data_IF_089312472288
#
_entry.id   IF_089312472288
#
_cell.length_a   1.000
_cell.length_b   1.000
_cell.length_c   1.000
_cell.angle_alpha   90.00
_cell.angle_beta   90.00
_cell.angle_gamma   90.00
#
_symmetry.space_group_name_H-M   'P 1'
#
loop_
_entity.id
_entity.type
_entity.pdbx_description
1 polymer ?
#
# COMPACT_ATOMS: atom_id res chain seq x y z
N UNK A 1 -10.60 -25.97 -35.61
CA UNK A 1 -10.39 -24.46 -34.76
C UNK A 1 -9.28 -24.49 -33.78
N UNK A 2 -8.35 -23.70 -34.65
CA UNK A 2 -6.53 -23.50 -33.46
C UNK A 2 -7.96 -22.33 -32.12
N UNK A 3 -7.50 -23.32 -31.42
CA UNK A 3 -7.81 -21.94 -29.96
C UNK A 3 -6.33 -21.35 -30.39
N UNK A 4 -6.77 -19.53 -30.90
CA UNK A 4 -5.81 -18.53 -30.70
C UNK A 4 -5.56 -18.29 -28.86
N UNK A 5 -4.66 -18.77 -28.53
CA UNK A 5 -4.41 -18.45 -27.13
C UNK A 5 -4.25 -17.05 -26.94
N UNK A 6 -4.81 -16.39 -25.59
CA UNK A 6 -4.63 -15.14 -25.47
C UNK A 6 -3.54 -14.82 -25.21
N UNK A 7 -3.49 -13.49 -25.07
CA UNK A 7 -1.73 -12.82 -24.91
C UNK A 7 -1.62 -13.06 -22.95
N UNK A 8 -2.66 -13.31 -22.05
CA UNK A 8 -2.63 -13.39 -20.95
C UNK A 8 -2.29 -14.78 -20.49
N UNK A 9 -2.37 -15.55 -21.48
CA UNK A 9 -2.27 -17.36 -21.54
C UNK A 9 -0.74 -17.71 -21.59
N UNK A 10 -0.40 -16.90 -22.47
CA UNK A 10 1.07 -16.87 -23.50
C UNK A 10 1.76 -16.48 -21.82
N UNK A 11 1.68 -14.97 -21.55
CA UNK A 11 2.28 -14.78 -20.32
C UNK A 11 2.24 -15.61 -19.09
N UNK A 12 0.94 -15.96 -18.77
CA UNK A 12 1.16 -17.15 -17.86
C UNK A 12 1.85 -18.12 -18.05
N UNK A 13 1.56 -18.94 -19.03
CA UNK A 13 2.86 -19.82 -19.33
C UNK A 13 4.11 -19.80 -18.91
N UNK A 14 4.50 -18.70 -19.54
CA UNK A 14 5.66 -17.79 -19.60
C UNK A 14 6.66 -17.59 -17.81
N UNK A 15 5.80 -17.22 -17.34
CA UNK A 15 5.66 -16.91 -16.13
C UNK A 15 6.15 -18.77 -14.72
N UNK A 16 5.89 -19.22 -15.73
CA UNK A 16 6.17 -20.80 -14.64
C UNK A 16 7.38 -20.65 -14.81
N UNK A 17 7.61 -21.25 -13.29
CA UNK A 17 8.79 -21.85 -12.87
C UNK A 17 10.09 -20.02 -12.85
N UNK A 18 9.26 -18.96 -12.89
CA UNK A 18 9.82 -17.79 -12.36
C UNK A 18 9.76 -16.78 -11.10
N UNK A 19 10.36 -15.76 -10.99
CA UNK A 19 9.70 -15.10 -10.17
C UNK A 19 8.62 -14.57 -10.49
N UNK A 20 8.11 -14.50 -11.51
CA UNK A 20 6.66 -13.81 -11.68
C UNK A 20 5.51 -14.83 -11.38
N UNK A 21 4.81 -14.30 -10.73
CA UNK A 21 3.98 -14.90 -10.69
C UNK A 21 2.49 -15.51 -11.64
N UNK A 22 2.31 -17.07 -12.43
CA UNK A 22 1.44 -17.36 -13.57
C UNK A 22 -0.04 -16.88 -13.08
N UNK A 23 -0.25 -16.08 -12.18
CA UNK A 23 -1.71 -15.74 -11.57
C UNK A 23 -1.77 -14.36 -11.82
N UNK A 24 -1.04 -13.55 -10.92
CA UNK A 24 -1.01 -12.04 -11.22
C UNK A 24 -0.13 -11.99 -12.38
N UNK A 25 0.69 -12.05 -12.60
CA UNK A 25 1.80 -11.67 -13.66
C UNK A 25 2.84 -10.84 -12.66
N UNK A 26 2.60 -10.63 -11.58
CA UNK A 26 3.38 -9.67 -11.15
C UNK A 26 4.84 -10.65 -10.27
N UNK A 27 5.79 -9.78 -9.93
CA UNK A 27 7.20 -10.35 -9.39
C UNK A 27 7.17 -10.41 -8.06
N UNK A 28 7.70 -10.99 -7.43
CA UNK A 28 7.47 -10.93 -5.94
C UNK A 28 9.34 -10.18 -5.20
N UNK A 29 9.65 -10.05 -6.39
CA UNK A 29 11.22 -9.02 -6.24
C UNK A 29 11.02 -7.55 -6.04
N UNK A 30 10.04 -7.47 -6.65
CA UNK A 30 9.81 -5.78 -6.26
C UNK A 30 9.66 -5.68 -4.56
N UNK A 31 9.27 -5.78 -3.92
CA UNK A 31 9.17 -5.90 -2.18
C UNK A 31 10.45 -6.00 -1.82
N UNK A 32 11.45 -6.25 -2.55
CA UNK A 32 12.95 -6.37 -2.25
C UNK A 32 13.22 -5.55 -1.37
N UNK A 33 12.98 -4.14 -2.06
CA UNK A 33 13.53 -2.64 -2.18
C UNK A 33 12.54 -2.12 -1.02
N UNK A 34 11.03 -2.49 -0.47
CA UNK A 34 10.79 -2.33 0.45
C UNK A 34 10.92 -2.72 1.91
N UNK A 35 11.22 -4.29 1.67
CA UNK A 35 11.88 -4.76 2.59
C UNK A 35 13.32 -4.26 3.41
N UNK A 36 13.99 -3.63 2.67
CA UNK A 36 15.63 -3.47 2.62
C UNK A 36 14.97 -1.78 3.67
N UNK A 37 14.55 -1.33 3.17
CA UNK A 37 13.25 0.26 3.77
C UNK A 37 13.28 0.07 4.86
N UNK A 38 12.40 -1.11 4.88
CA UNK A 38 12.05 -1.71 6.58
C UNK A 38 12.54 -1.93 7.59
N UNK A 39 14.09 -2.80 7.24
CA UNK A 39 14.91 -3.68 7.92
C UNK A 39 15.51 -2.63 8.49
N UNK A 40 16.27 -1.24 7.46
CA UNK A 40 16.80 0.06 8.15
C UNK A 40 16.05 0.75 8.96
N UNK A 41 14.74 1.21 8.75
CA UNK A 41 13.76 1.83 9.60
C UNK A 41 13.54 1.40 11.48
N UNK A 42 13.63 -0.73 11.08
CA UNK A 42 13.76 -0.91 12.20
C UNK A 42 14.45 -1.00 13.19
N UNK A 43 15.99 -0.57 12.42
CA UNK A 43 17.22 -0.93 13.31
C UNK A 43 17.57 0.58 13.52
N UNK A 44 16.58 1.76 13.45
CA UNK A 44 17.57 2.93 14.07
C UNK A 44 16.97 3.38 15.30
N UNK A 45 15.61 2.51 15.88
CA UNK A 45 15.97 3.09 17.63
C UNK A 45 16.88 2.22 18.58
N UNK A 46 18.03 1.32 17.95
CA UNK A 46 18.89 0.76 18.36
C UNK A 46 20.26 1.38 17.67
N UNK A 47 20.19 1.99 16.70
CA UNK A 47 21.48 2.74 15.69
C UNK A 47 20.74 3.57 15.04
N UNK A 48 20.81 5.05 15.54
CA UNK A 48 20.38 6.05 15.13
C UNK A 48 21.52 6.37 13.98
N UNK A 49 22.53 6.49 14.21
CA UNK A 49 23.55 6.99 12.81
C UNK A 49 23.12 6.41 11.72
N UNK A 50 22.56 4.90 11.57
CA UNK A 50 22.10 4.46 10.24
C UNK A 50 20.75 5.48 9.25
N UNK A 51 20.34 6.28 10.09
CA UNK A 51 19.69 7.10 9.15
C UNK A 51 19.93 7.90 7.59
N UNK A 52 20.82 7.93 7.83
CA UNK A 52 21.54 8.70 6.49
C UNK A 52 21.53 7.20 5.35
N UNK A 53 21.19 5.79 5.67
CA UNK A 53 20.89 4.72 4.71
C UNK A 53 20.18 4.69 4.36
N UNK A 54 19.08 5.06 5.41
CA UNK A 54 17.52 4.89 5.35
C UNK A 54 17.04 6.27 4.52
N UNK A 55 17.76 7.44 4.22
CA UNK A 55 17.86 8.62 3.69
C UNK A 55 17.86 8.10 2.30
N UNK A 56 18.65 7.24 2.02
CA UNK A 56 19.22 7.14 0.58
C UNK A 56 18.08 6.31 -0.20
N UNK A 57 16.88 5.92 0.70
CA UNK A 57 15.81 5.03 -0.20
C UNK A 57 14.86 6.03 -0.97
N UNK A 58 14.50 5.40 -1.79
CA UNK A 58 13.57 6.62 -2.57
C UNK A 58 11.90 5.60 -2.88
N UNK A 59 10.94 5.77 -3.68
CA UNK A 59 10.07 5.24 -4.30
C UNK A 59 10.65 4.88 -5.74
N UNK A 60 10.66 3.91 -6.25
CA UNK A 60 10.56 3.37 -7.82
C UNK A 60 9.09 2.87 -8.59
N UNK A 61 9.28 3.14 -9.52
CA UNK A 61 8.04 2.30 -9.59
C UNK A 61 8.26 0.66 -10.44
N UNK A 62 7.53 -0.01 -10.78
CA UNK A 62 7.89 -1.16 -10.76
C UNK A 62 8.69 -1.59 -11.67
N UNK A 63 8.45 -1.28 -13.23
CA UNK A 63 8.96 -1.33 -14.07
C UNK A 63 10.50 -0.90 -14.45
N UNK A 64 10.95 0.11 -13.68
CA UNK A 64 11.98 1.10 -13.41
C UNK A 64 12.98 0.04 -12.18
N UNK A 65 12.09 -0.23 -11.45
CA UNK A 65 12.56 -1.54 -10.52
C UNK A 65 13.71 -2.18 -10.99
N UNK A 66 12.58 -2.95 -11.88
CA UNK A 66 13.60 -4.17 -12.79
C UNK A 66 14.52 -4.02 -13.86
N UNK A 67 13.96 -2.48 -14.46
CA UNK A 67 15.25 -2.40 -15.45
C UNK A 67 16.60 -1.79 -14.86
N UNK A 68 16.77 -1.69 -13.09
CA UNK A 68 17.96 -1.33 -12.62
C UNK A 68 18.06 -2.61 -12.37
N UNK A 69 17.30 -3.77 -12.23
CA UNK A 69 17.74 -4.99 -11.34
C UNK A 69 18.66 -5.49 -12.19
N UNK A 70 19.72 -6.87 -11.21
CA UNK A 70 20.26 -7.92 -11.68
C UNK A 70 19.00 -9.12 -11.74
N UNK A 71 18.41 -9.37 -11.81
CA UNK A 71 17.45 -10.23 -11.58
C UNK A 71 16.93 -10.61 -13.08
N UNK A 72 17.17 -12.56 -13.06
CA UNK A 72 17.00 -13.34 -14.84
C UNK A 72 16.04 -13.06 -15.24
N UNK A 73 14.88 -13.13 -14.73
CA UNK A 73 13.49 -12.85 -15.16
C UNK A 73 13.46 -11.14 -15.60
N UNK A 74 13.75 -10.12 -15.45
CA UNK A 74 13.14 -8.78 -15.67
C UNK A 74 12.65 -8.08 -16.29
N UNK A 75 12.85 -8.75 -17.87
CA UNK A 75 12.30 -8.70 -18.55
C UNK A 75 10.39 -8.93 -19.20
N UNK A 76 10.91 -10.26 -18.41
CA UNK A 76 9.26 -10.90 -18.16
C UNK A 76 8.72 -10.27 -17.43
N UNK A 77 8.69 -9.73 -16.28
CA UNK A 77 8.44 -9.22 -15.15
C UNK A 77 8.31 -7.66 -15.88
N UNK A 78 8.64 -6.86 -16.75
CA UNK A 78 8.17 -5.57 -17.48
C UNK A 78 7.15 -5.79 -18.25
N UNK A 79 7.14 -6.75 -19.06
CA UNK A 79 6.42 -6.99 -19.93
C UNK A 79 5.15 -7.51 -19.73
N UNK A 80 5.43 -8.81 -18.46
CA UNK A 80 4.15 -9.42 -17.62
C UNK A 80 3.18 -8.53 -17.26
N UNK A 81 3.79 -7.14 -16.48
CA UNK A 81 3.45 -6.25 -15.60
C UNK A 81 2.02 -4.95 -16.54
N UNK A 82 2.03 -5.36 -18.15
CA UNK A 82 1.37 -4.70 -19.10
C UNK A 82 -0.06 -5.52 -19.74
N UNK A 83 0.14 -7.12 -19.35
CA UNK A 83 -0.94 -8.02 -19.01
C UNK A 83 -1.73 -8.49 -17.75
N UNK A 84 -0.86 -7.77 -16.66
CA UNK A 84 -1.48 -8.07 -15.32
C UNK A 84 -3.10 -7.73 -15.00
N UNK A 85 -3.82 -8.76 -14.98
CA UNK A 85 -5.08 -8.42 -14.77
C UNK A 85 -5.29 -7.39 -13.72
N UNK A 86 -6.14 -6.29 -14.18
CA UNK A 86 -6.50 -5.19 -13.45
C UNK A 86 -7.02 -5.61 -12.00
N UNK A 87 -8.04 -6.68 -12.05
CA UNK A 87 -8.59 -7.17 -10.35
C UNK A 87 -7.01 -7.75 -9.57
N UNK A 88 -5.79 -7.65 -10.28
CA UNK A 88 -4.13 -7.82 -9.11
C UNK A 88 -3.30 -6.05 -9.21
N UNK A 89 -3.81 -5.91 -10.14
CA UNK A 89 -2.94 -4.44 -11.10
C UNK A 89 -3.56 -3.48 -10.40
N UNK A 90 -4.47 -2.62 -9.68
CA UNK A 90 -5.10 -1.53 -9.32
C UNK A 90 -4.98 -2.07 -8.05
N UNK A 91 -5.07 -3.44 -6.74
CA UNK A 91 -4.96 -3.08 -5.70
C UNK A 91 -3.58 -3.28 -5.37
N UNK A 92 -2.83 -3.69 -6.21
CA UNK A 92 -1.12 -3.70 -5.87
C UNK A 92 -0.75 -2.26 -5.93
N UNK A 93 -0.75 -1.19 -7.26
CA UNK A 93 -0.68 -0.25 -7.22
C UNK A 93 -1.27 0.82 -5.88
N UNK A 94 -2.15 0.55 -5.75
CA UNK A 94 -2.62 1.42 -4.76
C UNK A 94 -2.19 1.39 -3.22
N UNK A 95 -1.85 -0.55 -3.18
CA UNK A 95 -0.89 -0.86 -1.56
C UNK A 95 0.42 -0.02 -2.02
N UNK A 96 1.21 -0.77 -3.30
CA UNK A 96 2.89 0.34 -3.43
C UNK A 96 2.46 1.71 -3.18
N UNK A 97 1.58 2.70 -3.89
CA UNK A 97 1.19 3.91 -3.25
C UNK A 97 1.20 4.41 -1.86
N UNK A 98 0.12 3.78 -0.70
CA UNK A 98 0.34 3.78 0.27
C UNK A 98 1.63 3.08 1.13
N UNK A 99 2.69 1.98 0.57
CA UNK A 99 4.11 2.07 1.07
C UNK A 99 4.83 3.33 0.84
N UNK A 100 4.81 3.48 -0.40
CA UNK A 100 6.01 4.96 -0.69
C UNK A 100 5.18 6.18 0.42
N UNK A 101 4.16 6.35 0.13
CA UNK A 101 3.74 7.53 1.55
C UNK A 101 4.23 7.65 2.65
N UNK A 102 3.99 5.85 3.43
CA UNK A 102 4.43 5.65 4.79
C UNK A 102 5.66 5.60 5.08
N UNK A 103 6.19 5.34 3.90
CA UNK A 103 7.72 5.64 3.95
C UNK A 103 8.83 7.07 4.28
N UNK A 104 7.60 7.83 2.89
CA UNK A 104 8.08 9.01 2.94
C UNK A 104 8.09 9.69 4.18
N UNK A 105 7.10 9.41 4.74
CA UNK A 105 6.51 10.50 6.05
C UNK A 105 7.43 9.79 7.59
N UNK A 106 7.73 8.12 7.30
CA UNK A 106 8.69 7.88 7.84
C UNK A 106 9.97 8.49 8.09
N UNK A 107 10.58 8.51 7.12
CA UNK A 107 11.46 9.11 6.52
C UNK A 107 11.88 11.48 7.08
N UNK A 108 10.86 11.60 6.38
CA UNK A 108 10.79 13.00 6.45
C UNK A 108 10.61 13.39 8.34
N UNK A 109 10.00 12.13 9.08
CA UNK A 109 9.96 13.00 10.20
C UNK A 109 11.32 12.73 11.21
N UNK A 110 11.75 11.39 10.94
CA UNK A 110 13.14 11.17 11.35
C UNK A 110 14.08 12.07 11.00
N UNK A 111 14.45 12.53 9.66
CA UNK A 111 15.04 13.44 9.54
C UNK A 111 15.18 14.90 9.68
N UNK A 112 13.58 15.28 9.78
CA UNK A 112 13.54 16.76 10.77
C UNK A 112 13.85 16.66 11.95
N UNK A 113 13.75 16.10 12.64
CA UNK A 113 14.81 16.13 14.10
C UNK A 113 15.59 14.85 15.00
N UNK A 114 16.56 14.73 13.68
CA UNK A 114 17.59 13.46 14.66
C UNK A 114 17.71 13.54 15.84
N UNK A 115 18.30 14.85 16.57
CA UNK A 115 18.41 14.97 18.09
C UNK A 115 17.39 14.28 18.81
N UNK A 116 15.78 14.38 18.62
CA UNK A 116 14.53 13.43 19.24
C UNK A 116 15.14 11.94 18.57
N UNK A 117 15.47 11.26 17.71
CA UNK A 117 15.66 9.98 17.06
C UNK A 117 16.77 9.69 18.15
N UNK A 118 17.87 10.61 18.01
CA UNK A 118 18.93 10.04 19.33
C UNK A 118 19.11 10.03 20.93
N UNK A 119 18.24 10.35 21.40
CA UNK A 119 17.07 10.46 22.30
C UNK A 119 16.22 9.61 22.36
N UNK A 120 15.27 8.93 21.26
CA UNK A 120 14.73 7.94 21.67
C UNK A 120 13.49 8.16 21.49
N UNK A 121 12.86 9.52 21.46
CA UNK A 121 12.08 9.94 21.63
C UNK A 121 10.89 9.49 20.45
N UNK A 122 11.60 9.12 19.36
CA UNK A 122 10.70 8.79 18.03
C UNK A 122 10.45 6.69 18.19
N UNK A 123 11.38 6.04 19.22
CA UNK A 123 10.93 5.00 18.66
C UNK A 123 9.59 4.02 18.52
N UNK A 124 8.53 4.53 19.87
CA UNK A 124 7.12 4.57 19.79
C UNK A 124 6.91 4.80 18.36
N UNK A 125 6.98 6.24 17.82
CA UNK A 125 6.58 6.39 16.12
C UNK A 125 7.26 5.31 14.96
N UNK A 126 8.41 4.91 15.01
CA UNK A 126 9.04 3.88 14.70
C UNK A 126 7.97 2.99 14.35
N UNK A 127 8.34 2.64 16.09
CA UNK A 127 7.69 0.92 16.11
C UNK A 127 6.29 0.77 15.22
N UNK A 128 4.89 1.67 15.27
CA UNK A 128 4.03 1.93 14.78
C UNK A 128 3.77 1.98 13.52
N UNK A 129 4.94 2.45 12.96
CA UNK A 129 5.38 3.45 11.39
C UNK A 129 5.84 1.69 10.85
N UNK A 130 6.59 0.95 11.10
CA UNK A 130 6.77 -0.15 10.66
C UNK A 130 6.14 -1.41 11.07
N UNK A 131 5.21 -1.51 11.73
CA UNK A 131 3.88 -2.37 11.45
C UNK A 131 2.92 -2.24 10.90
N UNK A 132 2.80 -0.89 10.49
CA UNK A 132 1.80 -0.53 9.31
C UNK A 132 2.68 -0.61 8.08
N UNK A 133 3.48 -0.63 7.87
CA UNK A 133 4.75 -0.86 6.72
C UNK A 133 4.41 -2.27 7.16
N UNK A 134 5.09 -2.94 7.24
CA UNK A 134 4.59 -4.60 7.19
C UNK A 134 3.35 -5.47 6.73
N UNK A 135 2.42 -4.76 7.49
CA UNK A 135 1.11 -4.91 6.53
C UNK A 135 0.71 -4.81 5.32
N UNK A 136 0.59 -3.50 5.11
CA UNK A 136 1.12 -3.55 3.51
C UNK A 136 1.98 -3.71 2.38
N UNK A 137 3.52 -4.30 2.67
CA UNK A 137 4.44 -5.20 2.33
C UNK A 137 3.34 -7.12 1.80
N UNK A 138 2.81 -7.34 3.41
CA UNK A 138 2.18 -9.02 3.30
C UNK A 138 0.54 -8.56 2.35
N UNK A 139 -0.12 -7.14 2.42
CA UNK A 139 -0.65 -7.33 1.79
C UNK A 139 -0.52 -7.29 0.05
N UNK A 140 0.58 -6.14 -0.34
CA UNK A 140 1.16 -6.77 -1.89
C UNK A 140 1.81 -7.99 -2.03
N UNK A 141 2.66 -8.44 -1.13
CA UNK A 141 2.96 -9.90 -1.67
C UNK A 141 1.81 -11.05 -1.83
N UNK A 142 0.68 -10.82 -0.70
CA UNK A 142 -0.45 -11.73 -0.86
C UNK A 142 -1.20 -11.42 -2.35
N UNK A 143 -1.68 -9.94 -3.14
CA UNK A 143 -1.64 -9.80 -4.09
C UNK A 143 -0.86 -10.49 -5.25
N UNK A 144 0.28 -10.37 -5.09
CA UNK A 144 1.54 -10.75 -6.11
C UNK A 144 1.14 -12.27 -6.10
N UNK A 145 1.10 -12.72 -5.32
CA UNK A 145 0.58 -14.44 -4.88
C UNK A 145 -0.79 -14.80 -5.12
N UNK A 146 -2.05 -13.97 -5.83
CA UNK A 146 -2.83 -14.26 -6.58
C UNK A 146 -4.27 -13.89 -5.80
N UNK A 147 -4.13 -13.38 -4.56
CA UNK A 147 -4.83 -13.10 -3.28
C UNK A 147 -5.87 -11.66 -4.11
N UNK A 148 -6.93 -11.97 -3.99
CA UNK A 148 -7.86 -10.76 -4.37
C UNK A 148 -8.81 -9.99 -3.33
N UNK A 149 -7.83 -8.69 -2.94
CA UNK A 149 -8.48 -8.12 -1.63
C UNK A 149 -9.98 -8.16 -1.88
N UNK A 150 -10.59 -8.26 -0.69
CA UNK A 150 -11.78 -8.21 -0.59
C UNK A 150 -12.66 -6.75 -0.99
N UNK A 151 -13.19 -6.42 -1.76
CA UNK A 151 -13.60 -5.72 -2.22
C UNK A 151 -14.91 -4.61 -0.95
N UNK A 152 -14.26 -3.88 -0.54
CA UNK A 152 -15.02 -3.35 0.41
C UNK A 152 -16.39 -2.62 0.35
N UNK A 153 -17.63 -3.27 0.09
CA UNK A 153 -18.26 -3.08 -0.28
C UNK A 153 -18.87 -1.50 0.29
N UNK A 154 -19.36 -1.14 -1.04
CA UNK A 154 -19.29 0.78 -1.20
C UNK A 154 -20.48 1.65 0.00
N UNK A 155 -21.36 1.02 0.47
CA UNK A 155 -22.14 0.84 1.59
C UNK A 155 -22.41 -0.07 2.44
N UNK A 156 -22.71 0.52 3.96
CA UNK A 156 -23.03 -0.39 4.74
C UNK A 156 -24.10 -1.45 4.77
N UNK A 157 -24.81 -2.20 4.47
CA UNK A 157 -25.94 -2.86 4.47
C UNK A 157 -26.45 -2.79 5.26
N UNK A 158 -27.67 -1.14 5.37
CA UNK A 158 -28.23 -1.45 6.35
C UNK A 158 -29.53 -1.75 5.49
N UNK A 159 -30.17 -2.98 6.07
CA UNK A 159 -31.32 -3.42 6.42
C UNK A 159 -32.15 -3.16 7.38
N UNK A 160 -32.76 -1.91 6.97
CA UNK A 160 -33.87 -1.39 7.58
C UNK A 160 -34.74 -2.37 7.48
N UNK A 161 -35.13 -3.06 8.71
CA UNK A 161 -36.12 -3.78 9.14
C UNK A 161 -37.41 -3.49 9.50
N UNK A 162 -37.99 -2.55 8.75
CA UNK A 162 -39.50 -2.02 9.23
C UNK A 162 -39.80 -2.54 10.39
N UNK A 163 -39.34 -2.58 11.81
CA UNK A 163 -40.58 -2.36 12.76
C UNK A 163 -41.25 -1.46 12.89
N UNK A 164 -42.83 -1.84 13.18
CA UNK A 164 -43.76 -0.65 13.45
C UNK A 164 -43.43 -0.51 15.04
N UNK A 165 -42.89 0.28 15.11
CA UNK A 165 -43.11 1.11 16.43
C UNK A 165 -44.68 2.08 16.80
N UNK A 166 -45.45 1.88 17.54
CA UNK A 166 -46.81 2.74 17.84
C UNK A 166 -46.27 3.68 18.83
N UNK A 167 -46.98 4.67 18.68
CA UNK A 167 -46.41 6.22 19.47
C UNK A 167 -46.71 5.84 20.96
N UNK A 168 -45.92 6.05 22.27
CA UNK A 168 -46.14 6.03 23.63
C UNK A 168 -45.07 7.43 24.27
N UNK A 169 -45.85 8.44 24.56
CA UNK A 169 -45.01 9.50 25.54
C UNK A 169 -44.22 8.93 26.53
N UNK A 170 -42.98 9.50 26.95
CA UNK A 170 -43.15 10.98 27.73
C UNK A 170 -41.52 10.96 28.00
N UNK A 171 -41.19 12.53 28.29
CA UNK A 171 -40.11 13.36 27.94
C UNK A 171 -39.38 12.95 29.65
N UNK A 172 -37.84 12.94 29.16
CA UNK A 172 -36.77 13.37 30.21
C UNK A 172 -35.80 14.25 29.68
N UNK A 173 -35.73 15.22 30.08
CA UNK A 173 -34.66 16.21 29.82
C UNK A 173 -33.04 15.92 29.80
N UNK A 174 -32.30 15.55 28.45
CA UNK A 174 -30.75 16.11 28.90
C UNK A 174 -30.31 17.35 27.72
N UNK A 175 -29.57 17.70 28.17
CA UNK A 175 -29.16 19.03 27.77
C UNK A 175 -27.58 18.73 26.86
N UNK A 176 -27.36 19.74 26.10
CA UNK A 176 -26.26 19.49 24.81
C UNK A 176 -25.10 19.66 25.31
N UNK A 177 -24.42 18.51 24.68
CA UNK A 177 -22.62 18.58 24.46
C UNK A 177 -22.47 18.84 22.86
N UNK A 178 -21.57 20.16 23.16
CA UNK A 178 -21.17 20.98 21.64
C UNK A 178 -19.90 19.57 21.18
N UNK A 179 -19.85 19.85 19.17
CA UNK A 179 -18.76 19.99 18.90
C UNK A 179 -18.10 18.77 18.46
N UNK A 180 -18.19 18.16 17.72
CA UNK A 180 -16.97 17.75 16.37
C UNK A 180 -17.94 17.49 15.33
N UNK A 181 -18.04 18.37 14.34
CA UNK A 181 -17.76 18.11 12.76
C UNK A 181 -16.71 17.51 12.37
N UNK A 182 -17.09 16.30 11.80
CA UNK A 182 -16.56 15.47 10.62
C UNK A 182 -17.03 15.47 9.39
N UNK A 183 -16.29 16.60 8.56
CA UNK A 183 -16.59 16.30 7.30
C UNK A 183 -15.51 15.30 7.09
N UNK A 184 -16.06 14.50 6.67
CA UNK A 184 -15.09 13.46 5.82
C UNK A 184 -15.22 14.45 4.12
N UNK A 185 -14.51 14.27 3.58
CA UNK A 185 -14.35 15.23 2.26
C UNK A 185 -14.77 13.96 1.11
N UNK A 186 -15.29 14.60 0.03
CA UNK A 186 -15.80 13.64 -1.15
C UNK A 186 -14.87 12.59 -1.60
N UNK A 187 -14.97 11.43 -2.00
CA UNK A 187 -14.54 10.60 -3.08
C UNK A 187 -13.64 11.26 -3.94
N UNK A 188 -13.03 11.68 -4.55
CA UNK A 188 -12.52 11.99 -5.38
C UNK A 188 -11.31 10.98 -5.44
N UNK A 189 -11.15 11.01 -6.31
CA UNK A 189 -10.09 9.73 -7.14
C UNK A 189 -8.87 10.86 -7.69
N UNK A 190 -7.94 10.94 -6.93
CA UNK A 190 -6.67 11.71 -7.01
C UNK A 190 -5.89 11.50 -8.13
N UNK A 191 -5.99 12.27 -8.95
CA UNK A 191 -5.16 12.17 -10.74
C UNK A 191 -3.67 12.49 -10.61
N UNK A 192 -3.05 12.38 -11.53
CA UNK A 192 -1.65 13.23 -11.44
C UNK A 192 -1.17 14.01 -11.51
N UNK A 193 -1.97 15.42 -11.39
CA UNK A 193 -1.77 16.29 -11.05
C UNK A 193 -1.93 16.92 -9.54
N UNK A 194 -2.74 16.32 -9.33
CA UNK A 194 -2.86 16.41 -7.74
C UNK A 194 -1.15 15.28 -6.59
N UNK A 195 -1.06 14.23 -7.61
CA UNK A 195 0.48 13.90 -7.06
C UNK A 195 1.48 15.07 -7.21
N UNK A 196 1.87 15.60 -8.72
CA UNK A 196 2.80 16.44 -8.67
C UNK A 196 2.61 17.61 -7.89
N UNK A 197 1.08 17.96 -7.50
CA UNK A 197 1.44 19.43 -6.24
C UNK A 197 1.77 18.83 -4.97
N UNK A 198 2.06 17.47 -4.47
CA UNK A 198 2.38 17.30 -3.34
C UNK A 198 4.26 17.55 -2.72
N UNK A 199 4.77 18.07 -4.53
CA UNK A 199 5.91 17.71 -4.58
C UNK A 199 6.54 19.16 -4.75
N UNK A 200 5.77 20.26 -5.05
CA UNK A 200 6.47 21.39 -4.40
C UNK A 200 5.62 21.80 -3.54
#
# INVERSE_FOLDING_TARGET
MVETVSKLDLFRARALGTNVSAVSLLATDYLNHFNEALMLAELLPDMPDMIDEFEVWAPKHYKDHFRDSGIADRELAIEAYDVCPTEYRDPFDTTVLMLNKQLMLLQRELLKNQTALEAGEKNEFIAIKCGLIRKLIDRAGGIINGQIPEKIPDKPDVTVQEGKVERGLKEETVKPVTGATVEVSDGKVLDQSDIDALFD
#
